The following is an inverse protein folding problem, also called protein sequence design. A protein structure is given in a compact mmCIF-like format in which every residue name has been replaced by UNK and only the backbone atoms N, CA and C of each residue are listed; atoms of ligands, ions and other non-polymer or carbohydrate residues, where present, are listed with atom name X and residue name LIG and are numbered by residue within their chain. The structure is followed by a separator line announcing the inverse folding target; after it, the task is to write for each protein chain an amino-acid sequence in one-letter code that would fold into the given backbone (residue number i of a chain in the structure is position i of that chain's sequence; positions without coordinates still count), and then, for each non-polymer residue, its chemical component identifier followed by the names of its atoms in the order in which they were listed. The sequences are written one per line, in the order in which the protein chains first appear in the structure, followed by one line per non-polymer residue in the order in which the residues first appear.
data_IF_334864492677
#
_entry.id   IF_334864492677
#
_cell.length_a   1.000
_cell.length_b   1.000
_cell.length_c   1.000
_cell.angle_alpha   90.00
_cell.angle_beta   90.00
_cell.angle_gamma   90.00
#
_symmetry.space_group_name_H-M   'P 1'
#
loop_
_entity.id
_entity.type
_entity.pdbx_description
1 polymer ?
#
# COMPACT_ATOMS: atom_id res chain seq x y z
N UNK A 1 -12.76 8.63 -1.37
CA UNK A 1 -13.88 7.30 -1.14
C UNK A 1 -13.27 6.04 -1.67
N UNK A 2 -13.71 5.64 -0.91
CA UNK A 2 -12.50 3.93 -1.38
C UNK A 2 -12.84 2.80 -1.87
N UNK A 3 -14.48 2.88 -2.36
CA UNK A 3 -14.66 2.79 -3.40
C UNK A 3 -13.97 2.62 -4.60
N UNK A 4 -14.79 3.94 -4.74
CA UNK A 4 -14.22 4.48 -6.15
C UNK A 4 -12.59 4.75 -6.50
N UNK A 5 -11.90 4.86 -5.36
CA UNK A 5 -10.25 4.57 -5.31
C UNK A 5 -10.10 2.42 -6.26
N UNK A 6 -10.54 2.17 -5.16
CA UNK A 6 -10.61 0.29 -5.76
C UNK A 6 -10.92 0.84 -7.56
N UNK A 7 -12.16 1.66 -7.92
CA UNK A 7 -12.03 1.02 -8.75
C UNK A 7 -11.24 2.06 -10.45
N UNK A 8 -10.62 3.31 -9.49
CA UNK A 8 -10.38 4.15 -10.48
C UNK A 8 -8.51 3.55 -10.65
N UNK A 9 -7.83 2.54 -10.10
CA UNK A 9 -6.74 1.92 -9.82
C UNK A 9 -6.28 3.06 -9.26
N UNK A 10 -6.43 3.62 -7.98
CA UNK A 10 -5.32 4.57 -7.54
C UNK A 10 -4.66 3.89 -6.03
N UNK A 11 -4.73 2.72 -6.22
CA UNK A 11 -4.12 1.84 -5.00
C UNK A 11 -2.82 1.35 -6.09
N UNK A 12 -1.79 1.61 -5.67
CA UNK A 12 -0.62 1.09 -5.97
C UNK A 12 0.66 0.53 -5.19
N UNK A 13 0.83 -0.65 -5.74
CA UNK A 13 2.02 -1.76 -5.01
C UNK A 13 3.18 -0.71 -4.54
N UNK A 14 3.97 -0.45 -3.32
CA UNK A 14 5.76 -0.68 -3.70
C UNK A 14 6.41 -1.39 -3.25
N UNK A 15 7.60 -1.30 -3.34
CA UNK A 15 8.66 -2.76 -2.84
C UNK A 15 9.58 -1.70 -2.05
N UNK A 16 9.69 -2.10 -0.68
CA UNK A 16 10.73 -1.99 0.19
C UNK A 16 11.67 -3.02 -0.02
N UNK A 17 12.96 -2.93 -0.17
CA UNK A 17 14.11 -3.86 -0.23
C UNK A 17 14.68 -4.18 1.50
N UNK A 18 14.64 -5.52 1.61
CA UNK A 18 15.08 -6.14 2.91
C UNK A 18 16.42 -6.26 2.57
N UNK A 19 17.63 -6.15 3.47
CA UNK A 19 18.83 -5.93 2.63
C UNK A 19 19.89 -6.69 4.23
N UNK A 20 20.61 -7.93 3.79
CA UNK A 20 21.29 -8.71 5.06
C UNK A 20 22.42 -7.76 5.49
N UNK A 21 22.12 -7.46 6.17
CA UNK A 21 23.24 -6.57 7.38
C UNK A 21 24.68 -6.75 7.21
N UNK A 22 25.33 -8.61 6.84
CA UNK A 22 26.23 -8.63 7.22
C UNK A 22 27.14 -8.75 5.71
N UNK A 23 26.08 -9.00 4.55
CA UNK A 23 26.82 -9.56 3.31
C UNK A 23 26.27 -8.27 2.27
N UNK A 24 25.29 -7.39 3.23
CA UNK A 24 24.95 -6.04 2.32
C UNK A 24 24.02 -6.55 0.54
N UNK A 25 23.53 -7.60 0.14
CA UNK A 25 22.67 -7.95 -0.82
C UNK A 25 20.98 -7.99 -0.35
N UNK A 26 20.51 -8.03 -1.33
CA UNK A 26 18.86 -7.98 -1.33
C UNK A 26 18.64 -9.24 -1.14
N UNK A 27 17.68 -9.59 0.06
CA UNK A 27 16.94 -11.31 0.52
C UNK A 27 15.93 -11.00 0.45
N UNK A 28 14.97 -9.76 0.01
CA UNK A 28 13.84 -10.21 -0.54
C UNK A 28 12.82 -8.13 -0.89
N UNK A 29 12.11 -8.21 -0.83
CA UNK A 29 11.47 -7.46 -0.22
C UNK A 29 9.90 -7.07 0.48
N UNK A 30 9.39 -6.48 1.13
CA UNK A 30 8.53 -5.85 1.09
C UNK A 30 7.24 -5.13 0.48
N UNK A 31 5.95 -5.86 -0.08
CA UNK A 31 5.27 -5.07 -0.59
C UNK A 31 4.33 -4.44 0.14
N UNK A 32 4.12 -3.20 -0.08
CA UNK A 32 3.48 -2.23 0.46
C UNK A 32 2.46 -1.50 -0.23
N UNK A 33 1.66 -1.51 0.20
CA UNK A 33 -0.10 -0.82 -0.42
C UNK A 33 0.06 0.79 -0.39
N UNK A 34 0.18 1.65 -1.24
CA UNK A 34 0.11 3.12 -1.34
C UNK A 34 -1.81 3.51 -2.00
N UNK A 35 -1.85 4.66 -1.46
CA UNK A 35 -2.71 4.84 -2.50
C UNK A 35 -2.48 6.32 -2.95
N UNK A 36 -2.04 6.50 -4.30
CA UNK A 36 -2.33 8.17 -4.93
C UNK A 36 -3.58 8.21 -5.36
N UNK A 37 -3.81 9.51 -4.12
CA UNK A 37 -5.15 10.13 -3.93
C UNK A 37 -5.09 11.14 -4.89
N UNK A 38 -6.30 11.56 -5.78
CA UNK A 38 -5.77 12.68 -6.82
C UNK A 38 -5.87 14.01 -6.23
N UNK A 39 -6.36 14.46 -4.72
CA UNK A 39 -6.16 15.63 -3.82
C UNK A 39 -5.13 15.53 -3.04
N UNK A 40 -4.85 14.47 -2.41
CA UNK A 40 -4.18 14.19 -0.98
C UNK A 40 -2.62 13.87 -1.63
N UNK A 41 -2.38 13.50 -2.97
CA UNK A 41 -1.14 12.61 -3.32
C UNK A 41 -1.22 11.37 -2.80
N UNK A 42 0.55 10.91 -2.68
CA UNK A 42 0.68 9.53 -1.82
C UNK A 42 0.03 9.36 -0.42
N UNK A 43 -0.58 8.77 -0.43
CA UNK A 43 -1.32 8.25 1.12
C UNK A 43 -0.40 6.93 1.49
N UNK A 44 0.06 7.12 3.36
CA UNK A 44 0.68 5.33 3.68
C UNK A 44 -0.45 4.69 4.46
N UNK A 45 -0.31 3.58 4.17
CA UNK A 45 -1.63 2.76 4.49
C UNK A 45 -1.98 2.85 5.90
N UNK A 46 -1.59 2.98 6.71
CA UNK A 46 -1.94 3.60 8.24
C UNK A 46 -3.26 4.63 7.87
N UNK A 47 -3.34 5.28 7.00
CA UNK A 47 -3.88 6.28 6.92
C UNK A 47 -5.60 6.28 6.49
N UNK A 48 -5.65 4.67 5.86
CA UNK A 48 -6.68 4.15 5.28
C UNK A 48 -7.17 2.68 5.58
N UNK A 49 -5.69 1.95 5.93
CA UNK A 49 -6.20 0.57 5.71
C UNK A 49 -7.54 -0.02 7.11
N UNK A 50 -7.32 0.67 8.12
CA UNK A 50 -8.15 0.77 9.21
C UNK A 50 -9.35 0.47 8.79
N UNK A 51 -9.49 2.07 7.84
CA UNK A 51 -11.25 1.71 7.23
C UNK A 51 -11.45 0.65 6.33
N UNK A 52 -10.62 0.11 5.36
CA UNK A 52 -10.59 -1.04 4.47
C UNK A 52 -11.23 -2.06 5.45
N UNK A 53 -10.62 -2.33 6.31
CA UNK A 53 -10.55 -3.68 7.55
C UNK A 53 -12.01 -3.44 7.92
N UNK A 54 -12.12 -2.62 8.65
CA UNK A 54 -13.44 -2.27 8.91
C UNK A 54 -15.17 -2.28 8.36
N UNK A 55 -14.49 -1.83 6.96
CA UNK A 55 -15.69 -1.82 5.78
C UNK A 55 -15.45 -3.22 5.42
N UNK A 56 -14.79 -4.30 5.27
CA UNK A 56 -14.77 -5.46 4.61
C UNK A 56 -13.78 -5.14 3.31
N UNK A 57 -13.21 -4.30 3.15
CA UNK A 57 -13.15 -4.08 1.60
C UNK A 57 -11.55 -4.65 1.36
N UNK A 58 -10.83 -4.43 2.48
CA UNK A 58 -9.62 -4.78 2.59
C UNK A 58 -9.44 -6.33 1.55
N UNK A 59 -10.27 -7.09 1.33
CA UNK A 59 -10.16 -8.03 0.75
C UNK A 59 -10.11 -8.04 -0.75
N UNK A 60 -10.98 -7.02 -1.21
CA UNK A 60 -10.93 -6.39 -2.83
C UNK A 60 -10.32 -6.08 -3.09
N UNK A 61 -9.33 -5.16 -2.25
CA UNK A 61 -8.35 -4.35 -3.04
C UNK A 61 -6.81 -5.39 -3.26
#
# INVERSE_FOLDING_TARGET
DLRLALTRNEFQLHFQAQIDCRDQYITGAEALLRWEHPEYGLLSPDQFVQILEESGMILEV
#
